data_IF_764920756766
#
_entry.id   IF_764920756766
#
_cell.length_a   1.000
_cell.length_b   1.000
_cell.length_c   1.000
_cell.angle_alpha   90.00
_cell.angle_beta   90.00
_cell.angle_gamma   90.00
#
_symmetry.space_group_name_H-M   'P 1'
#
loop_
_entity.id
_entity.type
_entity.pdbx_description
1 polymer ?
#
# COMPACT_ATOMS: atom_id res chain seq x y z
N UNK A 1 -33.13 -9.02 3.19
CA UNK A 1 -32.16 -9.57 4.04
C UNK A 1 -31.32 -8.60 4.95
N UNK A 2 -31.47 -8.39 5.98
CA UNK A 2 -30.40 -7.25 6.61
C UNK A 2 -29.31 -7.52 6.55
N UNK A 3 -28.43 -7.11 6.19
CA UNK A 3 -26.62 -6.35 6.41
C UNK A 3 -26.63 -6.25 7.80
N UNK A 4 -25.86 -6.83 8.64
CA UNK A 4 -25.47 -6.37 9.99
C UNK A 4 -24.78 -5.53 9.93
N UNK A 5 -25.16 -4.24 10.78
CA UNK A 5 -24.17 -3.19 10.98
C UNK A 5 -23.16 -3.39 11.33
N UNK A 6 -21.49 -2.82 10.81
CA UNK A 6 -20.71 -3.09 11.26
C UNK A 6 -20.90 -2.69 13.01
N UNK A 7 -20.32 -3.98 13.34
CA UNK A 7 -20.17 -3.47 14.66
C UNK A 7 -19.41 -2.11 14.91
N UNK A 8 -19.73 -1.32 16.11
CA UNK A 8 -19.13 -0.05 16.51
C UNK A 8 -17.67 -0.25 16.68
N UNK A 9 -17.39 -1.28 17.51
CA UNK A 9 -16.39 -1.69 17.70
C UNK A 9 -15.02 -2.21 16.89
N UNK A 10 -15.69 -2.15 15.56
CA UNK A 10 -15.17 -2.84 14.61
C UNK A 10 -14.61 -2.00 13.67
N UNK A 11 -15.28 -0.54 13.55
CA UNK A 11 -15.29 0.80 13.20
C UNK A 11 -14.14 1.28 14.30
N UNK A 12 -14.04 0.99 15.46
CA UNK A 12 -13.00 2.30 16.33
C UNK A 12 -11.80 1.00 16.41
N UNK A 13 -11.88 0.06 15.94
CA UNK A 13 -10.70 -0.66 16.08
C UNK A 13 -11.25 -1.58 17.74
N UNK A 14 -11.58 -1.52 18.94
CA UNK A 14 -11.85 -1.71 20.06
C UNK A 14 -11.39 -3.65 19.58
N UNK A 15 -10.54 -4.16 20.02
CA UNK A 15 -10.01 -5.70 20.39
C UNK A 15 -8.96 -5.99 19.29
N UNK A 16 -8.22 -4.57 18.46
CA UNK A 16 -7.06 -5.11 18.00
C UNK A 16 -6.05 -4.76 18.57
N UNK A 17 -5.21 -5.57 18.96
CA UNK A 17 -3.91 -5.39 19.60
C UNK A 17 -3.25 -4.73 19.23
N UNK A 18 -2.81 -3.66 19.87
CA UNK A 18 -1.16 -2.73 20.24
C UNK A 18 -0.85 -2.70 18.79
N UNK A 19 0.36 -3.72 19.47
CA UNK A 19 1.27 -4.44 18.87
C UNK A 19 0.97 -5.88 18.72
N UNK A 20 1.22 -6.69 17.44
CA UNK A 20 1.26 -8.09 16.82
C UNK A 20 2.20 -8.63 16.71
N UNK A 21 2.75 -9.62 17.28
CA UNK A 21 4.03 -10.69 16.95
C UNK A 21 3.41 -11.03 15.14
N UNK A 22 4.61 -11.04 14.11
CA UNK A 22 4.32 -11.84 13.07
C UNK A 22 5.41 -12.60 12.60
N UNK A 23 5.38 -13.84 12.67
CA UNK A 23 6.24 -14.95 12.14
C UNK A 23 6.84 -15.28 10.79
N UNK A 24 7.23 -15.51 10.29
CA UNK A 24 7.47 -15.93 8.73
C UNK A 24 6.27 -14.84 7.56
N UNK A 25 6.44 -14.13 6.99
CA UNK A 25 6.13 -13.43 6.52
C UNK A 25 6.68 -13.51 4.91
N UNK A 26 5.91 -13.27 3.88
CA UNK A 26 5.83 -13.08 2.60
C UNK A 26 5.17 -11.98 2.36
N UNK A 27 5.59 -10.59 2.14
CA UNK A 27 4.91 -9.91 1.76
C UNK A 27 4.99 -8.99 0.05
N UNK A 28 4.34 -8.68 -0.42
CA UNK A 28 4.01 -7.90 -1.76
C UNK A 28 4.23 -6.60 -1.63
N UNK A 29 5.09 -5.62 -2.16
CA UNK A 29 4.90 -4.34 -2.28
C UNK A 29 4.58 -4.21 -3.35
N UNK A 30 3.60 -3.01 -2.91
CA UNK A 30 2.19 -2.20 -3.67
C UNK A 30 2.88 -0.70 -4.06
N UNK A 31 4.15 -0.19 -3.38
CA UNK A 31 4.59 0.62 -4.63
C UNK A 31 4.64 1.97 -2.97
N UNK A 32 5.32 3.00 -3.60
CA UNK A 32 5.85 3.57 -2.23
C UNK A 32 5.34 5.04 -2.93
N UNK A 33 4.58 5.72 -1.48
CA UNK A 33 4.18 7.55 -1.95
C UNK A 33 5.16 8.17 -1.30
N UNK A 34 5.82 9.24 -2.07
CA UNK A 34 6.79 10.03 -0.87
C UNK A 34 6.05 11.37 -0.84
N UNK A 35 6.27 12.69 -0.32
CA UNK A 35 5.97 13.43 0.49
C UNK A 35 7.03 14.11 0.89
N UNK A 36 6.22 15.55 1.02
CA UNK A 36 6.75 16.61 1.32
C UNK A 36 6.12 18.04 1.85
N UNK A 37 6.43 18.46 3.01
CA UNK A 37 6.37 19.60 3.68
C UNK A 37 7.56 20.80 4.19
N UNK A 38 6.99 22.01 4.80
CA UNK A 38 8.24 23.33 4.84
C UNK A 38 9.42 22.51 5.79
N UNK A 39 9.22 21.46 6.40
CA UNK A 39 9.95 21.13 7.60
C UNK A 39 10.51 19.72 7.35
N UNK A 40 9.79 18.69 6.90
CA UNK A 40 9.69 17.10 6.58
C UNK A 40 9.82 17.13 5.17
N UNK A 41 10.33 15.67 5.11
CA UNK A 41 9.88 14.76 3.91
C UNK A 41 9.94 13.70 4.51
N UNK A 42 8.87 12.77 3.63
CA UNK A 42 9.02 11.46 4.34
C UNK A 42 8.49 10.54 2.81
N UNK A 43 8.33 8.74 3.20
CA UNK A 43 8.33 8.27 1.95
C UNK A 43 6.97 7.44 2.63
N UNK A 44 6.37 6.66 2.43
CA UNK A 44 5.57 5.55 3.00
C UNK A 44 5.34 4.17 1.76
N UNK A 45 5.81 3.05 2.18
CA UNK A 45 5.45 2.25 1.70
C UNK A 45 4.52 0.86 1.76
N UNK A 46 3.50 0.71 1.26
CA UNK A 46 2.87 -0.58 1.40
C UNK A 46 3.01 -1.91 1.03
N UNK A 47 2.54 -2.77 2.07
CA UNK A 47 2.53 -4.27 1.85
C UNK A 47 1.68 -5.03 1.52
N UNK A 48 1.23 -6.15 1.24
CA UNK A 48 0.47 -6.74 0.95
C UNK A 48 0.79 -8.13 1.80
N UNK A 49 0.37 -8.88 2.26
CA UNK A 49 0.63 -10.70 2.97
C UNK A 49 -0.63 -11.30 1.84
N UNK A 50 -0.08 -11.65 0.66
CA UNK A 50 -1.10 -12.54 -0.16
C UNK A 50 -1.79 -13.32 0.07
N UNK A 51 -1.75 -14.38 1.24
CA UNK A 51 -2.18 -15.21 2.05
C UNK A 51 -2.98 -14.87 2.82
N UNK A 52 -2.89 -13.90 3.13
CA UNK A 52 -4.12 -12.85 4.67
C UNK A 52 -4.53 -11.92 3.71
N UNK A 53 -4.40 -11.49 2.69
CA UNK A 53 -5.33 -10.17 1.91
C UNK A 53 -4.93 -8.94 3.11
N UNK A 54 -4.11 -9.61 4.17
CA UNK A 54 -3.47 -8.04 4.89
C UNK A 54 -2.73 -6.84 4.46
N UNK A 55 -3.04 -5.42 4.79
CA UNK A 55 -2.32 -4.41 4.21
C UNK A 55 -1.69 -4.01 5.38
N UNK A 56 0.19 -3.98 5.11
CA UNK A 56 0.67 -3.45 6.25
C UNK A 56 1.48 -2.12 5.73
N UNK A 57 2.45 -1.02 6.60
CA UNK A 57 2.72 -0.04 5.58
C UNK A 57 4.39 0.54 6.65
N UNK A 58 5.23 0.74 6.00
CA UNK A 58 6.11 1.17 6.52
C UNK A 58 6.11 2.48 6.29
N UNK A 59 6.42 3.42 7.53
CA UNK A 59 6.57 4.89 7.16
C UNK A 59 7.55 5.49 7.57
N UNK A 60 8.34 6.60 7.16
CA UNK A 60 9.94 7.02 7.71
C UNK A 60 9.88 8.70 7.08
N UNK A 61 9.59 9.74 8.05
CA UNK A 61 10.14 10.89 7.58
C UNK A 61 11.72 11.66 8.34
N UNK A 62 12.30 12.73 7.56
CA UNK A 62 13.55 13.39 7.93
C UNK A 62 13.14 14.63 7.93
N UNK A 63 14.21 15.38 8.24
CA UNK A 63 14.10 17.12 8.52
C UNK A 63 14.27 17.09 6.99
N UNK A 64 13.83 18.09 6.46
CA UNK A 64 13.40 18.94 4.66
C UNK A 64 15.18 19.20 4.39
N UNK A 65 16.07 19.79 5.57
CA UNK A 65 17.19 19.92 5.22
C UNK A 65 18.23 18.82 4.25
N UNK A 66 17.66 17.78 4.69
CA UNK A 66 18.51 16.35 4.16
C UNK A 66 18.01 16.08 2.73
N UNK A 67 17.21 16.37 2.48
CA UNK A 67 16.27 15.92 0.91
C UNK A 67 17.48 16.24 0.02
N UNK A 68 18.52 17.29 -0.63
CA UNK A 68 19.04 17.42 -1.63
C UNK A 68 20.15 15.99 -1.45
N UNK A 69 20.58 15.97 -0.04
CA UNK A 69 21.70 14.76 -0.24
C UNK A 69 21.11 13.37 -0.01
N UNK A 70 19.97 13.33 -0.07
CA UNK A 70 19.31 11.84 -0.01
C UNK A 70 17.84 11.71 -0.17
N UNK A 71 17.63 11.97 -1.46
CA UNK A 71 16.45 11.33 -2.19
C UNK A 71 15.42 10.43 -1.41
N UNK A 72 14.20 10.37 -0.77
CA UNK A 72 13.33 9.37 -0.12
C UNK A 72 13.09 7.69 -0.70
N UNK A 73 13.43 7.96 -2.15
CA UNK A 73 13.68 6.71 -2.84
C UNK A 73 14.94 5.85 -2.53
N UNK A 74 16.19 6.49 -1.92
CA UNK A 74 17.45 6.49 -2.37
C UNK A 74 18.04 6.00 -0.59
N UNK A 75 16.87 6.23 0.19
CA UNK A 75 17.07 6.58 1.95
C UNK A 75 17.70 5.03 2.09
N UNK A 76 18.22 4.57 3.23
CA UNK A 76 17.97 3.40 4.17
C UNK A 76 16.71 3.24 5.19
N UNK A 77 16.37 2.30 4.71
CA UNK A 77 15.16 1.87 5.70
C UNK A 77 15.59 0.42 6.32
N UNK A 78 16.33 0.57 7.79
CA UNK A 78 16.78 -0.37 8.45
C UNK A 78 18.12 -1.19 7.66
N UNK A 79 17.95 -2.19 7.20
CA UNK A 79 19.64 -2.35 6.17
C UNK A 79 18.80 -1.94 4.39
N UNK A 80 17.85 -1.72 4.08
CA UNK A 80 17.58 -1.91 2.55
C UNK A 80 17.10 -0.34 2.45
N UNK A 81 17.54 -0.19 0.76
CA UNK A 81 17.10 0.67 -0.28
C UNK A 81 15.64 0.86 0.01
N UNK A 82 15.07 1.92 0.19
CA UNK A 82 13.61 2.69 0.32
C UNK A 82 13.43 1.58 -1.62
N UNK A 83 14.21 2.39 -2.28
CA UNK A 83 13.29 1.89 -3.93
C UNK A 83 13.38 0.43 -4.19
N UNK A 84 14.37 -0.23 -2.94
CA UNK A 84 14.04 -1.99 -3.55
C UNK A 84 13.15 -2.36 -2.70
N UNK A 85 12.83 -2.00 -1.33
CA UNK A 85 11.64 -2.72 -0.99
C UNK A 85 10.09 -1.89 -1.55
N UNK A 86 10.16 -0.66 -2.30
CA UNK A 86 9.09 -0.24 -3.15
C UNK A 86 8.78 -1.19 -4.61
N UNK A 87 9.87 -1.67 -4.90
CA UNK A 87 9.89 -2.57 -6.25
C UNK A 87 9.94 -3.84 -5.89
N UNK A 88 10.36 -4.40 -4.37
CA UNK A 88 10.56 -5.89 -4.15
C UNK A 88 9.31 -6.91 -3.01
N UNK A 89 9.65 -8.05 -2.84
CA UNK A 89 9.31 -9.03 -2.17
C UNK A 89 10.29 -8.77 -0.81
N UNK A 90 9.21 -8.56 0.50
CA UNK A 90 10.09 -8.88 1.65
C UNK A 90 9.66 -10.26 2.00
N UNK A 91 10.64 -10.96 2.91
CA UNK A 91 10.52 -12.34 3.10
C UNK A 91 11.04 -11.87 4.71
N UNK A 92 10.42 -12.22 5.85
CA UNK A 92 10.89 -11.61 7.00
C UNK A 92 10.61 -13.13 7.92
N UNK A 93 11.24 -13.52 8.69
CA UNK A 93 11.19 -14.46 10.21
C UNK A 93 10.78 -13.74 11.14
N UNK A 94 10.71 -12.48 11.36
CA UNK A 94 9.74 -12.04 12.48
C UNK A 94 10.07 -9.98 12.11
N UNK A 95 8.69 -10.19 12.60
CA UNK A 95 8.50 -8.78 12.83
C UNK A 95 7.08 -8.34 13.84
N UNK A 96 7.05 -6.93 13.89
CA UNK A 96 5.45 -6.58 14.44
C UNK A 96 4.87 -5.73 13.42
N UNK A 97 3.79 -6.31 13.99
CA UNK A 97 2.89 -4.27 13.22
C UNK A 97 2.11 -3.97 14.45
N UNK A 98 1.79 -2.52 14.36
CA UNK A 98 0.67 -1.87 15.09
C UNK A 98 -0.34 -1.55 14.45
N UNK A 99 -1.22 -1.76 15.94
CA UNK A 99 -2.65 -1.68 15.41
C UNK A 99 -3.04 -0.76 14.49
N UNK A 100 -2.32 0.23 13.92
CA UNK A 100 -2.37 0.90 12.36
C UNK A 100 -1.79 0.28 11.48
N UNK A 101 -1.42 -0.49 11.42
CA UNK A 101 -0.98 -1.35 10.42
C UNK A 101 0.71 -1.24 10.19
N UNK A 102 1.61 -0.49 10.73
CA UNK A 102 2.68 0.08 10.38
C UNK A 102 3.51 -1.55 10.94
N UNK A 103 4.14 -1.61 9.71
CA UNK A 103 5.23 -2.66 9.80
C UNK A 103 6.75 -2.56 10.53
N UNK A 104 6.77 -3.33 11.19
CA UNK A 104 8.26 -2.83 12.15
C UNK A 104 8.90 -3.97 12.07
N UNK A 105 9.49 -3.55 11.15
CA UNK A 105 11.05 -5.16 10.75
C UNK A 105 12.04 -5.06 12.35
N UNK A 106 12.26 -6.50 12.68
CA UNK A 106 13.28 -6.93 13.54
C UNK A 106 14.35 -6.37 12.94
N UNK A 107 15.61 -5.57 13.81
CA UNK A 107 16.43 -5.42 13.23
C UNK A 107 17.82 -5.94 13.35
N UNK A 108 17.60 -7.36 13.97
CA UNK A 108 18.28 -7.79 14.62
C UNK A 108 18.77 -9.26 13.33
N UNK A 109 20.62 -9.09 13.65
CA UNK A 109 20.95 -9.61 11.66
C UNK A 109 20.03 -10.73 10.83
N UNK A 110 19.89 -10.49 9.22
CA UNK A 110 19.35 -11.61 8.80
C UNK A 110 18.17 -11.94 8.97
N UNK A 111 17.53 -12.03 9.62
CA UNK A 111 15.56 -12.16 9.43
C UNK A 111 14.98 -11.70 8.52
N UNK A 112 15.24 -10.81 7.73
CA UNK A 112 14.72 -10.38 6.92
C UNK A 112 15.56 -10.06 5.51
N UNK A 113 14.50 -10.71 4.75
CA UNK A 113 15.38 -10.34 2.83
C UNK A 113 14.64 -9.60 1.96
N UNK A 114 15.38 -8.89 0.56
CA UNK A 114 14.14 -8.16 -0.09
C UNK A 114 14.98 -9.20 -1.43
N UNK A 115 13.63 -9.62 -2.35
CA UNK A 115 14.03 -10.06 -3.14
C UNK A 115 13.14 -8.73 -4.44
N UNK A 116 13.33 -9.11 -5.72
CA UNK A 116 12.73 -8.62 -6.83
C UNK A 116 11.09 -9.02 -6.88
N UNK A 117 9.80 -8.02 -7.40
CA UNK A 117 8.93 -8.14 -7.80
C UNK A 117 8.86 -9.67 -8.57
N UNK A 118 8.41 -10.40 -8.41
CA UNK A 118 8.13 -11.37 -9.68
C UNK A 118 7.14 -10.77 -10.55
N UNK A 119 6.61 -11.12 -11.91
CA UNK A 119 6.17 -10.47 -13.22
C UNK A 119 4.46 -10.57 -12.55
N UNK A 120 4.29 -11.85 -11.92
CA UNK A 120 2.69 -12.20 -11.71
C UNK A 120 2.50 -11.52 -9.82
N UNK A 121 3.30 -11.20 -9.47
CA UNK A 121 3.26 -10.64 -7.57
C UNK A 121 1.73 -10.22 -7.32
N UNK A 122 1.17 -9.26 -8.05
CA UNK A 122 0.30 -8.64 -7.66
C UNK A 122 -0.84 -10.04 -8.52
N UNK A 123 -0.66 -10.77 -9.78
CA UNK A 123 -1.67 -11.89 -10.21
C UNK A 123 -2.61 -12.27 -8.67
N UNK A 124 -2.05 -12.82 -8.11
CA UNK A 124 -2.23 -13.79 -6.89
C UNK A 124 -2.81 -12.77 -5.68
N UNK A 125 -2.99 -11.40 -5.92
CA UNK A 125 -3.83 -10.99 -5.24
C UNK A 125 -5.28 -11.00 -5.54
N UNK A 126 -6.26 -11.06 -4.38
CA UNK A 126 -7.75 -10.73 -4.21
C UNK A 126 -8.40 -9.62 -3.97
N UNK A 127 -9.24 -9.88 -4.40
CA UNK A 127 -10.59 -8.80 -4.10
C UNK A 127 -11.01 -8.55 -2.80
N UNK A 128 -10.99 -7.23 -2.18
CA UNK A 128 -11.34 -6.48 -3.08
C UNK A 128 -9.98 -5.77 -3.25
N UNK A 129 -8.80 -5.76 -2.61
CA UNK A 129 -7.47 -5.06 -3.37
C UNK A 129 -7.17 -4.97 -4.61
N UNK A 130 -7.23 -6.10 -5.04
CA UNK A 130 -7.24 -6.17 -6.58
C UNK A 130 -8.43 -6.32 -7.63
N UNK A 131 -8.73 -5.37 -8.11
CA UNK A 131 -10.11 -5.20 -9.03
C UNK A 131 -9.53 -5.81 -10.46
N UNK A 132 -10.55 -6.55 -10.95
CA UNK A 132 -10.41 -7.33 -12.54
C UNK A 132 -10.38 -5.85 -13.10
N UNK A 133 -10.47 -4.63 -13.13
CA UNK A 133 -10.65 -3.36 -14.37
C UNK A 133 -11.11 -2.55 -13.32
N UNK A 134 -11.38 -1.25 -13.87
CA UNK A 134 -11.84 0.42 -13.49
C UNK A 134 -13.80 -0.31 -13.31
N UNK A 135 -14.23 -0.71 -14.10
CA UNK A 135 -15.56 -1.10 -13.90
C UNK A 135 -16.11 -1.61 -12.68
N UNK A 136 -15.37 -3.06 -12.52
CA UNK A 136 -15.74 -3.58 -11.29
C UNK A 136 -14.93 -2.83 -10.13
N UNK A 137 -14.10 -1.99 -10.01
CA UNK A 137 -14.10 -1.36 -8.83
C UNK A 137 -15.35 -0.29 -8.34
N UNK A 138 -15.31 0.57 -9.42
CA UNK A 138 -16.67 1.19 -9.47
C UNK A 138 -17.95 0.72 -8.96
N UNK A 139 -18.56 -0.15 -9.46
CA UNK A 139 -19.30 -0.83 -8.96
C UNK A 139 -19.11 -1.14 -7.58
N UNK A 140 -17.92 -1.97 -7.27
CA UNK A 140 -17.50 -2.10 -5.83
C UNK A 140 -17.76 -0.93 -4.77
N UNK A 141 -16.92 0.50 -4.88
CA UNK A 141 -17.37 1.39 -4.66
C UNK A 141 -18.50 2.07 -4.25
N UNK A 142 -19.52 1.93 -4.95
CA UNK A 142 -20.89 2.29 -5.06
C UNK A 142 -21.85 1.09 -4.30
N UNK A 143 -21.06 0.17 -4.11
CA UNK A 143 -21.74 -0.78 -2.67
C UNK A 143 -21.45 -0.50 -1.52
N UNK A 144 -20.18 0.03 -1.22
CA UNK A 144 -19.53 0.53 0.31
C UNK A 144 -20.54 0.96 0.78
N UNK A 145 -20.46 0.55 2.58
CA UNK A 145 -21.08 1.36 3.32
C UNK A 145 -20.44 3.08 3.52
N UNK A 146 -21.27 3.95 3.93
CA UNK A 146 -20.12 5.48 3.79
C UNK A 146 -19.40 5.41 4.69
N UNK A 147 -18.23 6.30 4.27
CA UNK A 147 -16.74 6.03 5.00
C UNK A 147 -17.00 6.25 6.64
N UNK A 148 -18.21 7.16 7.12
CA UNK A 148 -18.29 7.18 8.53
C UNK A 148 -18.56 6.53 9.36
N UNK A 149 -18.45 5.18 8.69
CA UNK A 149 -19.22 3.71 9.13
C UNK A 149 -18.21 2.48 8.88
N UNK A 150 -17.51 2.86 8.34
CA UNK A 150 -16.14 1.74 8.05
C UNK A 150 -14.83 1.75 8.63
N UNK A 151 -14.37 0.49 8.96
CA UNK A 151 -13.27 0.36 10.11
C UNK A 151 -11.85 1.57 9.54
N UNK A 152 -11.78 2.44 10.61
CA UNK A 152 -10.68 3.49 10.46
C UNK A 152 -9.58 2.31 10.20
N UNK A 153 -9.16 2.33 8.71
CA UNK A 153 -8.16 1.92 8.19
C UNK A 153 -7.22 2.88 7.64
N UNK A 154 -6.56 3.06 7.66
CA UNK A 154 -5.15 3.86 6.47
C UNK A 154 -4.90 3.13 5.05
N UNK A 155 -5.53 1.99 5.22
CA UNK A 155 -5.14 1.67 3.30
C UNK A 155 -6.73 1.03 2.78
N UNK A 156 -8.12 1.37 3.24
CA UNK A 156 -9.32 1.12 3.30
C UNK A 156 -9.74 1.73 1.65
N UNK A 157 -8.83 2.81 1.22
CA UNK A 157 -9.14 3.29 -0.08
C UNK A 157 -7.87 3.16 -1.06
N UNK A 158 -7.25 1.79 -1.03
CA UNK A 158 -6.08 1.06 -1.75
C UNK A 158 -6.63 -0.11 -2.69
N UNK A 159 -6.20 0.42 -4.20
CA UNK A 159 -7.07 -0.54 -5.19
C UNK A 159 -5.74 -0.87 -6.03
N UNK A 160 -5.64 -2.24 -6.61
CA UNK A 160 -4.64 -2.17 -7.57
C UNK A 160 -5.68 -2.68 -9.18
N UNK A 161 -5.64 -1.84 -10.15
CA UNK A 161 -6.06 -2.00 -11.38
C UNK A 161 -5.15 -2.48 -12.35
N UNK A 162 -5.32 -3.48 -13.29
CA UNK A 162 -4.49 -3.97 -14.40
C UNK A 162 -4.50 -2.56 -15.15
N UNK A 163 -3.32 -2.63 -16.15
CA UNK A 163 -3.45 -1.37 -16.62
C UNK A 163 -3.10 -2.19 -18.01
N UNK A 164 -4.14 -2.17 -19.33
CA UNK A 164 -3.61 -3.04 -20.50
C UNK A 164 -3.32 -2.15 -21.65
N UNK A 165 -3.43 -0.52 -21.27
CA UNK A 165 -2.92 -0.10 -22.48
C UNK A 165 -2.85 1.59 -21.74
N UNK A 166 -1.82 2.51 -22.64
CA UNK A 166 -1.84 3.55 -22.35
C UNK A 166 -1.68 4.18 -23.27
N UNK A 167 -2.97 4.86 -23.41
CA UNK A 167 -3.54 5.97 -24.07
C UNK A 167 -2.64 7.14 -24.37
N UNK A 168 -2.59 7.82 -23.36
CA UNK A 168 -1.94 9.31 -23.16
C UNK A 168 -1.46 9.41 -21.64
N UNK A 169 -0.12 10.20 -22.20
CA UNK A 169 0.84 10.30 -20.75
C UNK A 169 1.03 12.07 -20.95
N UNK A 170 0.83 12.70 -20.11
CA UNK A 170 1.31 14.05 -20.23
C UNK A 170 1.35 14.89 -18.63
N UNK A 171 2.42 15.48 -18.89
CA UNK A 171 3.18 16.34 -17.33
C UNK A 171 2.18 17.99 -17.49
N UNK A 172 1.32 18.18 -16.52
CA UNK A 172 0.33 19.02 -16.59
C UNK A 172 1.26 19.68 -15.38
N UNK A 173 1.88 21.17 -15.84
CA UNK A 173 2.63 21.74 -15.49
C UNK A 173 2.31 22.92 -14.60
N UNK A 174 0.83 23.22 -14.65
CA UNK A 174 0.08 24.22 -13.62
C UNK A 174 -0.50 23.22 -12.67
N UNK A 175 -0.77 22.36 -12.10
CA UNK A 175 -1.06 21.24 -11.51
C UNK A 175 -0.09 20.18 -10.85
N UNK A 176 1.43 19.98 -11.48
CA UNK A 176 2.49 19.51 -11.28
C UNK A 176 1.80 17.94 -10.93
N UNK A 177 1.40 17.19 -11.97
CA UNK A 177 0.92 16.49 -12.10
C UNK A 177 1.34 15.59 -13.16
N UNK A 178 1.68 13.82 -13.50
CA UNK A 178 1.86 13.22 -14.20
C UNK A 178 0.26 12.53 -14.61
N UNK A 179 -0.54 13.42 -15.44
CA UNK A 179 -1.81 12.23 -15.57
C UNK A 179 -1.67 11.71 -17.02
N UNK A 180 -2.16 10.66 -16.99
CA UNK A 180 -2.18 9.37 -18.20
C UNK A 180 -3.52 8.79 -18.37
N UNK A 181 -3.95 8.53 -19.59
CA UNK A 181 -4.94 8.29 -19.73
C UNK A 181 -5.15 6.62 -20.34
N UNK A 182 -5.74 5.73 -19.39
CA UNK A 182 -5.37 3.78 -19.32
C UNK A 182 -7.13 3.03 -19.24
N UNK A 183 -6.43 2.38 -20.52
CA UNK A 183 -7.33 1.03 -20.34
C UNK A 183 -7.03 0.37 -19.47
N UNK A 184 -8.55 -0.23 -18.25
CA UNK A 184 -8.37 -0.61 -17.04
C UNK A 184 -8.95 -1.89 -17.54
N UNK A 185 -8.20 -3.06 -18.14
CA UNK A 185 -8.99 -4.57 -17.33
C UNK A 185 -10.17 -4.73 -18.14
N UNK A 186 -10.94 -5.79 -17.83
CA UNK A 186 -11.74 -5.85 -19.01
C UNK A 186 -13.07 -5.18 -18.11
N UNK A 187 -14.16 -5.24 -19.54
CA UNK A 187 -15.27 -4.56 -19.22
C UNK A 187 -15.59 -3.43 -20.81
N UNK A 188 -16.93 -2.73 -20.48
CA UNK A 188 -17.00 -1.77 -21.54
C UNK A 188 -16.65 -0.67 -20.87
N UNK A 189 -16.22 0.50 -21.42
CA UNK A 189 -16.15 2.28 -20.90
C UNK A 189 -15.21 1.87 -19.33
N UNK A 190 -14.01 1.07 -19.57
CA UNK A 190 -12.73 0.32 -19.10
C UNK A 190 -11.70 1.61 -19.36
N UNK A 191 -11.90 2.44 -19.74
CA UNK A 191 -11.12 4.06 -19.50
C UNK A 191 -11.09 5.06 -18.30
#
# INVERSE_FOLDING_TARGET
>A
GEVPPVPWRTVVGSGIAGEAKLDHLRLVSLGMRCWQDIEHYGLRIWFTDPDTGSILHLSRSWPRSEQENSPAATRRLFSFQAGALAGGQIVSQAAKRSADGELLLATRNRLSSVVPLSPDAWQMLSAPLRQPGIVALREYLRQRPPACIRPLNQVDNLFILPVAECISLGWDSSRQTLDAQVISGEGEDNL
#
